data_IF_721368489391
#
_entry.id   IF_721368489391
#
_cell.length_a   1.000
_cell.length_b   1.000
_cell.length_c   1.000
_cell.angle_alpha   90.00
_cell.angle_beta   90.00
_cell.angle_gamma   90.00
#
_symmetry.space_group_name_H-M   'P 1'
#
loop_
_entity.id
_entity.type
_entity.pdbx_description
1 polymer ?
#
# COMPACT_ATOMS: atom_id res chain seq x y z
N UNK A 1 13.14 -20.43 -14.37
CA UNK A 1 13.07 -19.21 -14.44
C UNK A 1 11.65 -18.58 -14.63
N UNK A 2 11.01 -18.18 -13.77
CA UNK A 2 9.94 -17.78 -14.13
C UNK A 2 9.81 -16.17 -14.61
N UNK A 3 9.36 -15.41 -15.58
CA UNK A 3 9.02 -14.62 -16.24
C UNK A 3 8.21 -13.35 -15.25
N UNK A 4 9.05 -13.09 -14.17
CA UNK A 4 7.88 -11.70 -13.49
C UNK A 4 8.21 -10.53 -14.65
N UNK A 5 6.86 -10.93 -15.56
CA UNK A 5 6.12 -10.11 -15.85
C UNK A 5 5.28 -9.52 -15.11
N UNK A 6 5.86 -7.76 -14.69
CA UNK A 6 4.86 -7.20 -13.44
C UNK A 6 3.43 -7.20 -14.26
N UNK A 7 2.63 -7.49 -13.76
CA UNK A 7 0.96 -7.44 -13.83
C UNK A 7 0.66 -6.02 -14.59
N UNK A 8 0.08 -5.62 -15.63
CA UNK A 8 -0.02 -4.40 -15.91
C UNK A 8 -0.80 -3.29 -15.49
N UNK A 9 -0.55 -2.16 -15.09
CA UNK A 9 -1.13 -1.21 -13.79
C UNK A 9 -3.14 -1.22 -13.60
N UNK A 10 -3.27 -1.56 -15.23
CA UNK A 10 -4.61 -2.41 -15.44
C UNK A 10 -5.27 -3.51 -16.15
N UNK A 11 -5.89 -4.65 -15.78
CA UNK A 11 -5.77 -5.83 -16.08
C UNK A 11 -7.55 -5.81 -16.39
N UNK A 12 -8.40 -5.50 -17.40
CA UNK A 12 -9.49 -5.83 -17.50
C UNK A 12 -9.33 -6.99 -18.65
N UNK A 13 -11.08 -7.58 -18.58
CA UNK A 13 -11.44 -8.61 -19.51
C UNK A 13 -12.36 -8.51 -19.33
N UNK A 14 -13.09 -8.21 -20.97
CA UNK A 14 -14.86 -8.26 -21.28
C UNK A 14 -15.75 -9.45 -20.68
N UNK A 15 -16.55 -8.92 -20.56
CA UNK A 15 -17.69 -10.16 -20.18
C UNK A 15 -18.54 -9.99 -20.98
N UNK A 16 -18.69 -9.24 -21.98
CA UNK A 16 -19.60 -9.54 -23.20
C UNK A 16 -18.66 -9.82 -24.05
N UNK A 17 -19.14 -10.20 -25.72
CA UNK A 17 -19.03 -10.29 -26.79
C UNK A 17 -19.00 -8.97 -27.32
N UNK A 18 -19.68 -7.81 -27.06
CA UNK A 18 -19.96 -6.21 -27.70
C UNK A 18 -19.35 -5.67 -26.82
N UNK A 19 -18.13 -5.65 -26.06
CA UNK A 19 -17.27 -4.71 -25.55
C UNK A 19 -18.05 -3.70 -24.94
N UNK A 20 -19.28 -3.85 -24.35
CA UNK A 20 -20.03 -3.05 -23.50
C UNK A 20 -19.77 -3.17 -22.03
N UNK A 21 -19.07 -4.19 -21.53
CA UNK A 21 -18.39 -4.31 -20.11
C UNK A 21 -17.03 -5.09 -20.15
N UNK A 22 -16.30 -4.32 -18.85
CA UNK A 22 -15.15 -5.19 -18.93
C UNK A 22 -14.89 -5.32 -17.17
N UNK A 23 -14.35 -6.19 -16.46
CA UNK A 23 -14.24 -6.86 -15.22
C UNK A 23 -12.85 -6.87 -15.42
N UNK A 24 -11.85 -6.40 -13.60
CA UNK A 24 -10.92 -7.07 -13.83
C UNK A 24 -9.91 -5.90 -12.23
N UNK A 25 -8.92 -5.72 -12.53
CA UNK A 25 -8.49 -5.23 -11.48
C UNK A 25 -7.15 -3.69 -11.92
N UNK A 26 -7.08 -2.80 -10.96
CA UNK A 26 -6.33 -2.27 -10.80
C UNK A 26 -5.22 -2.14 -10.03
N UNK A 27 -3.51 -2.12 -10.13
CA UNK A 27 -2.69 -2.79 -9.49
C UNK A 27 -2.18 -0.95 -9.06
N UNK A 28 -2.06 -0.58 -7.72
CA UNK A 28 -1.51 0.20 -7.57
C UNK A 28 -1.21 -0.01 -5.69
N UNK A 29 0.45 0.50 -5.70
CA UNK A 29 1.21 0.59 -4.58
C UNK A 29 1.61 -1.25 -3.86
N UNK A 30 1.69 -2.11 -4.75
CA UNK A 30 1.70 -3.57 -4.61
C UNK A 30 0.78 -3.90 -3.94
N UNK A 31 -0.64 -2.99 -3.94
CA UNK A 31 -2.02 -3.96 -3.61
C UNK A 31 -2.94 -3.94 -4.99
N UNK A 32 -3.97 -4.82 -5.44
CA UNK A 32 -4.75 -4.79 -6.36
C UNK A 32 -5.88 -4.83 -5.83
N UNK A 33 -6.58 -3.69 -6.74
CA UNK A 33 -8.03 -3.40 -6.39
C UNK A 33 -9.25 -3.63 -7.34
N UNK A 34 -10.17 -3.87 -7.31
CA UNK A 34 -10.94 -4.33 -8.07
C UNK A 34 -11.89 -3.19 -8.79
N UNK A 35 -12.09 -3.14 -9.99
CA UNK A 35 -12.57 -2.36 -11.58
C UNK A 35 -13.39 -2.92 -12.25
N UNK A 36 -14.59 -2.57 -12.49
CA UNK A 36 -15.87 -2.75 -13.43
C UNK A 36 -16.25 -1.33 -13.63
N UNK A 37 -16.12 -1.78 -15.12
CA UNK A 37 -16.78 -0.32 -16.10
C UNK A 37 -17.93 -1.41 -17.64
N UNK A 38 -18.65 -0.55 -17.20
CA UNK A 38 -20.04 -1.04 -18.11
C UNK A 38 -20.73 0.07 -19.09
N UNK A 39 -21.51 -0.20 -20.21
CA UNK A 39 -22.53 1.14 -20.69
C UNK A 39 -23.79 0.64 -19.97
N UNK A 40 -24.36 1.75 -19.57
CA UNK A 40 -26.15 1.41 -19.13
C UNK A 40 -26.93 1.92 -19.76
N UNK A 41 -27.36 1.12 -20.50
CA UNK A 41 -28.81 2.05 -21.13
C UNK A 41 -30.04 2.76 -20.13
N UNK A 42 -29.88 4.54 -20.25
CA UNK A 42 -30.87 4.86 -20.06
C UNK A 42 -32.02 4.73 -20.81
N UNK A 43 -33.51 3.74 -20.11
CA UNK A 43 -34.74 3.93 -20.20
C UNK A 43 -35.50 5.08 -19.88
N UNK A 44 -35.51 6.18 -20.39
CA UNK A 44 -36.40 7.00 -20.50
C UNK A 44 -38.13 6.95 -19.97
N UNK A 45 -38.64 6.73 -19.12
CA UNK A 45 -39.90 5.93 -18.68
C UNK A 45 -40.85 7.02 -18.98
N UNK A 46 -40.54 7.99 -20.54
CA UNK A 46 -41.69 8.36 -21.07
C UNK A 46 -40.90 9.28 -22.76
N UNK A 47 -41.06 8.42 -23.39
CA UNK A 47 -41.02 8.31 -24.92
C UNK A 47 -41.56 7.30 -25.73
N UNK A 48 -42.48 6.90 -26.50
CA UNK A 48 -42.64 6.29 -27.31
C UNK A 48 -42.25 6.54 -28.76
N UNK A 49 -40.74 6.88 -28.44
CA UNK A 49 -40.33 7.45 -29.88
C UNK A 49 -38.93 6.49 -30.26
N UNK A 50 -38.64 5.54 -31.22
CA UNK A 50 -36.83 5.24 -31.28
C UNK A 50 -35.81 5.93 -31.84
N UNK A 51 -35.60 6.94 -30.67
CA UNK A 51 -34.19 7.63 -31.16
C UNK A 51 -33.54 7.17 -30.24
N UNK A 52 -32.22 6.79 -30.56
CA UNK A 52 -31.28 6.20 -30.16
C UNK A 52 -30.56 6.49 -28.11
N UNK A 53 -31.04 5.74 -27.57
CA UNK A 53 -31.12 5.71 -25.76
C UNK A 53 -29.65 6.35 -25.65
N UNK A 54 -29.47 7.58 -24.95
CA UNK A 54 -27.73 7.39 -24.56
C UNK A 54 -27.59 6.56 -24.01
N UNK A 55 -26.46 6.00 -24.13
CA UNK A 55 -25.63 4.87 -23.60
C UNK A 55 -24.55 6.17 -23.03
N UNK A 56 -24.57 5.68 -21.35
CA UNK A 56 -23.67 6.32 -20.35
C UNK A 56 -22.95 5.06 -19.94
N UNK A 57 -21.58 5.60 -19.39
CA UNK A 57 -20.64 4.73 -18.80
C UNK A 57 -20.84 4.64 -17.48
N UNK A 58 -20.12 3.79 -17.03
CA UNK A 58 -20.54 3.61 -15.38
C UNK A 58 -19.30 2.37 -15.11
N UNK A 59 -18.55 3.34 -13.94
CA UNK A 59 -17.79 3.04 -13.32
C UNK A 59 -17.58 2.49 -11.74
N UNK A 60 -17.83 0.82 -11.64
CA UNK A 60 -17.64 0.79 -10.21
C UNK A 60 -16.15 0.18 -9.37
N UNK A 61 -16.21 0.75 -8.46
CA UNK A 61 -14.24 0.50 -8.33
C UNK A 61 -14.44 0.14 -6.19
N UNK A 62 -13.17 -0.28 -6.02
CA UNK A 62 -13.44 -0.52 -4.11
C UNK A 62 -12.82 0.87 -3.84
N UNK A 63 -13.06 1.01 -2.25
CA UNK A 63 -13.04 2.33 -1.82
C UNK A 63 -11.44 2.19 -1.73
N UNK A 64 -10.60 1.21 -1.54
CA UNK A 64 -9.10 1.68 -1.47
C UNK A 64 -8.52 2.27 -2.60
N UNK A 65 -9.40 2.27 -4.08
CA UNK A 65 -8.79 3.09 -5.35
C UNK A 65 -8.86 4.36 -5.33
N UNK A 66 -10.61 4.76 -4.85
CA UNK A 66 -10.72 5.80 -4.27
C UNK A 66 -9.94 6.90 -4.00
N UNK A 67 -9.58 6.07 -2.81
CA UNK A 67 -8.30 6.93 -1.33
C UNK A 67 -7.43 6.91 -2.65
N UNK A 68 -6.71 6.06 -3.39
CA UNK A 68 -5.38 6.38 -3.93
C UNK A 68 -5.54 7.15 -5.00
N UNK A 69 -6.06 7.32 -5.67
CA UNK A 69 -6.68 8.13 -6.91
C UNK A 69 -7.02 9.85 -6.14
N UNK A 70 -7.18 10.17 -5.26
CA UNK A 70 -7.76 11.23 -4.09
C UNK A 70 -8.06 12.77 -5.07
N UNK A 71 -7.61 13.17 -5.40
CA UNK A 71 -7.79 14.16 -6.17
C UNK A 71 -8.24 14.28 -7.77
N UNK A 72 -7.17 12.82 -8.22
CA UNK A 72 -7.27 12.62 -9.62
C UNK A 72 -8.79 11.73 -10.31
N UNK A 73 -9.54 11.77 -8.82
CA UNK A 73 -10.74 11.39 -8.89
C UNK A 73 -11.61 12.41 -10.06
N UNK A 74 -11.68 13.59 -10.07
CA UNK A 74 -11.81 14.64 -10.86
C UNK A 74 -11.64 14.31 -12.52
N UNK A 75 -10.90 14.22 -12.72
CA UNK A 75 -9.85 13.72 -14.01
C UNK A 75 -11.22 12.16 -14.81
N UNK A 76 -10.56 11.24 -13.54
CA UNK A 76 -11.56 10.32 -13.93
C UNK A 76 -12.86 10.49 -14.19
N UNK A 77 -13.99 11.19 -13.37
CA UNK A 77 -15.50 11.41 -13.53
C UNK A 77 -15.75 12.09 -14.64
N UNK A 78 -15.05 13.03 -14.81
CA UNK A 78 -14.51 14.06 -16.37
C UNK A 78 -14.47 13.19 -17.55
N UNK A 79 -13.55 12.36 -17.75
CA UNK A 79 -13.11 11.28 -18.45
C UNK A 79 -14.39 10.27 -18.88
N UNK A 80 -15.20 9.82 -17.84
CA UNK A 80 -16.44 8.79 -17.48
C UNK A 80 -16.94 9.63 -18.12
N UNK A 81 -17.45 10.74 -18.44
CA UNK A 81 -18.52 11.51 -18.83
C UNK A 81 -18.47 12.01 -20.40
N UNK A 82 -17.11 12.00 -20.70
CA UNK A 82 -16.58 12.25 -22.49
C UNK A 82 -16.32 11.12 -22.81
N UNK A 83 -16.15 10.29 -22.78
CA UNK A 83 -15.63 8.89 -23.77
C UNK A 83 -16.61 8.22 -24.16
N UNK A 84 -16.50 7.48 -25.47
CA UNK A 84 -17.97 7.43 -26.14
C UNK A 84 -17.85 6.21 -25.99
N UNK A 85 -17.04 5.08 -25.24
CA UNK A 85 -16.94 3.71 -25.47
C UNK A 85 -16.22 3.00 -24.22
N UNK A 86 -16.24 2.15 -23.64
CA UNK A 86 -15.60 1.35 -22.62
C UNK A 86 -14.38 1.08 -22.89
N UNK A 87 -13.83 0.95 -24.36
CA UNK A 87 -12.46 0.57 -24.69
C UNK A 87 -11.81 2.30 -24.57
N UNK A 88 -12.52 3.15 -25.17
CA UNK A 88 -11.89 4.57 -24.89
C UNK A 88 -11.48 5.02 -23.69
N UNK A 89 -12.63 4.65 -22.67
CA UNK A 89 -12.28 5.05 -21.27
C UNK A 89 -11.09 4.28 -20.28
N UNK A 90 -11.53 2.83 -21.09
CA UNK A 90 -9.73 2.23 -20.35
C UNK A 90 -9.02 2.83 -20.52
N UNK A 91 -8.68 3.22 -21.78
CA UNK A 91 -7.31 3.70 -22.02
C UNK A 91 -7.01 4.66 -21.48
N UNK A 92 -8.10 5.90 -21.38
CA UNK A 92 -8.03 6.96 -20.45
C UNK A 92 -8.45 6.88 -19.20
N UNK A 93 -8.51 5.32 -18.19
CA UNK A 93 -8.57 5.63 -17.25
C UNK A 93 -6.95 5.19 -16.97
N UNK A 94 -6.15 3.87 -17.64
CA UNK A 94 -5.17 3.48 -17.66
C UNK A 94 -3.68 4.82 -17.74
N UNK A 95 -4.05 5.94 -18.80
CA UNK A 95 -2.89 7.24 -18.72
C UNK A 95 -3.30 7.54 -16.97
N UNK A 96 -4.40 7.95 -16.72
CA UNK A 96 -4.46 8.37 -15.27
C UNK A 96 -3.50 7.69 -14.05
N UNK A 97 -4.01 6.16 -14.66
CA UNK A 97 -3.73 5.00 -13.14
C UNK A 97 -2.34 5.31 -13.12
N UNK A 98 -1.32 5.76 -14.60
CA UNK A 98 -0.07 6.02 -14.84
C UNK A 98 0.56 6.78 -13.82
N UNK A 99 -0.15 8.09 -14.49
CA UNK A 99 -0.02 9.19 -13.90
C UNK A 99 -0.24 9.74 -12.25
N UNK A 100 -0.95 8.60 -11.56
CA UNK A 100 -1.17 8.58 -10.22
C UNK A 100 0.04 7.96 -10.14
N UNK A 101 0.53 6.57 -10.89
CA UNK A 101 1.52 6.17 -9.85
C UNK A 101 2.62 6.59 -10.32
N UNK A 102 2.93 7.06 -11.24
CA UNK A 102 4.13 8.15 -11.77
C UNK A 102 4.31 9.38 -10.62
N UNK A 103 3.52 10.03 -10.54
CA UNK A 103 3.79 11.14 -9.25
C UNK A 103 4.01 9.76 -7.86
N UNK A 104 3.53 9.09 -7.56
CA UNK A 104 3.35 8.44 -6.75
C UNK A 104 5.26 7.97 -6.70
N UNK A 105 5.27 7.48 -7.63
CA UNK A 105 7.29 7.44 -8.12
C UNK A 105 8.25 8.20 -8.52
N UNK A 106 7.54 9.21 -9.22
CA UNK A 106 9.00 10.27 -9.54
C UNK A 106 8.67 11.36 -8.20
N UNK A 107 9.63 11.16 -7.20
CA UNK A 107 9.87 11.92 -6.24
C UNK A 107 11.01 12.49 -6.56
N UNK A 108 10.84 14.09 -7.02
CA UNK A 108 12.49 14.24 -6.61
C UNK A 108 13.53 14.08 -5.89
N UNK A 109 14.57 13.12 -6.48
CA UNK A 109 15.62 12.73 -5.59
C UNK A 109 15.68 13.83 -4.03
N UNK A 110 15.79 13.77 -2.88
CA UNK A 110 16.26 14.20 -2.11
C UNK A 110 16.90 15.05 -2.52
N UNK A 111 17.40 16.53 -2.15
CA UNK A 111 18.89 17.23 -2.39
C UNK A 111 19.84 16.64 -1.82
N UNK A 112 21.20 16.54 -2.55
CA UNK A 112 22.67 16.04 -2.00
C UNK A 112 22.83 16.37 -0.59
N UNK A 113 21.89 18.14 -0.15
CA UNK A 113 22.62 18.27 1.69
C UNK A 113 21.33 16.92 2.18
N UNK A 114 20.17 17.17 2.19
CA UNK A 114 19.47 16.32 2.55
C UNK A 114 19.57 14.51 2.48
N UNK A 115 20.21 14.11 1.83
CA UNK A 115 20.71 12.67 1.30
C UNK A 115 21.81 12.69 1.87
N UNK A 116 22.69 13.45 2.02
CA UNK A 116 24.26 13.41 2.61
C UNK A 116 24.15 13.55 4.77
N UNK A 117 22.63 14.17 5.07
CA UNK A 117 22.42 14.43 6.67
C UNK A 117 21.31 13.07 6.85
N UNK A 118 20.74 12.07 5.90
CA UNK A 118 20.47 10.85 6.06
C UNK A 118 21.15 10.05 6.26
N UNK A 119 22.63 10.40 5.15
CA UNK A 119 23.65 9.47 5.18
C UNK A 119 24.15 9.28 6.64
N UNK A 120 24.62 10.51 7.07
CA UNK A 120 24.98 11.05 8.15
C UNK A 120 24.43 10.43 9.53
N UNK A 121 22.99 10.37 9.71
CA UNK A 121 22.27 9.75 10.22
C UNK A 121 22.24 8.53 10.74
N UNK A 122 22.43 7.43 9.63
CA UNK A 122 22.35 6.29 9.48
C UNK A 122 24.04 5.75 9.66
N UNK A 123 24.96 6.46 9.47
CA UNK A 123 26.37 5.90 10.19
C UNK A 123 26.35 6.49 11.51
N UNK A 124 25.61 7.20 12.39
CA UNK A 124 25.71 7.60 13.73
C UNK A 124 24.91 6.27 14.45
N UNK A 125 23.80 5.92 13.38
CA UNK A 125 22.89 4.62 14.23
C UNK A 125 23.54 3.55 13.80
N UNK A 126 24.14 2.62 12.59
CA UNK A 126 25.31 2.07 12.64
C UNK A 126 24.61 1.28 10.89
N UNK A 127 25.66 1.38 10.41
CA UNK A 127 24.97 0.79 8.91
C UNK A 127 24.40 -1.14 9.10
N UNK A 128 25.06 -1.44 10.22
CA UNK A 128 24.42 -2.88 10.35
C UNK A 128 22.95 -3.01 11.28
N UNK A 129 22.16 -1.54 11.12
CA UNK A 129 21.01 -1.53 11.54
C UNK A 129 20.05 -1.80 10.42
N UNK A 130 20.80 -1.38 9.22
CA UNK A 130 19.94 -1.40 8.16
C UNK A 130 19.20 -2.14 7.43
N UNK A 131 18.65 -2.90 7.02
CA UNK A 131 17.70 -3.72 6.91
C UNK A 131 17.31 -3.60 4.96
N UNK A 132 16.57 -2.89 4.83
CA UNK A 132 16.79 -2.23 3.68
C UNK A 132 16.83 -0.66 3.39
N UNK A 133 17.32 -0.26 1.82
CA UNK A 133 17.80 1.34 1.93
C UNK A 133 17.32 1.40 0.31
N UNK A 134 16.06 2.30 -0.11
CA UNK A 134 15.79 2.78 -1.36
C UNK A 134 17.00 3.36 -2.08
N UNK A 135 17.10 2.82 -3.36
CA UNK A 135 18.26 4.30 -3.96
C UNK A 135 18.03 4.91 -3.72
N UNK A 136 16.91 6.26 -3.77
CA UNK A 136 16.22 7.31 -4.03
C UNK A 136 16.29 7.86 -2.53
N UNK A 137 16.73 6.80 -1.35
CA UNK A 137 17.06 7.50 0.21
C UNK A 137 15.51 8.24 0.50
N UNK A 138 14.62 7.95 -0.27
CA UNK A 138 12.93 8.00 0.48
C UNK A 138 12.56 6.79 1.29
N UNK A 139 13.10 5.90 1.64
CA UNK A 139 12.45 4.37 2.52
C UNK A 139 14.20 4.06 3.04
N UNK A 140 13.83 3.81 3.85
CA UNK A 140 14.80 3.54 4.99
C UNK A 140 14.33 2.19 5.85
N UNK A 141 14.69 0.79 6.24
CA UNK A 141 14.12 -0.58 7.08
C UNK A 141 15.13 -0.39 7.57
N UNK A 142 15.02 -0.19 8.88
CA UNK A 142 16.12 -0.73 10.05
C UNK A 142 15.75 -1.82 11.00
N UNK A 143 16.58 -2.71 11.17
CA UNK A 143 16.52 -3.99 12.22
C UNK A 143 16.33 -2.92 13.80
N UNK A 144 15.64 -3.42 14.50
CA UNK A 144 15.72 -3.29 15.98
C UNK A 144 15.42 -4.49 17.05
N UNK A 145 16.36 -4.74 17.74
CA UNK A 145 16.20 -6.01 18.89
C UNK A 145 15.73 -5.11 20.18
N UNK A 146 14.70 -6.28 20.33
CA UNK A 146 14.10 -5.94 21.71
C UNK A 146 14.86 -6.57 22.80
N UNK A 147 14.33 -6.24 23.95
CA UNK A 147 14.73 -7.06 25.17
C UNK A 147 15.14 -8.55 25.11
N UNK A 148 14.00 -8.95 24.77
CA UNK A 148 14.37 -10.79 24.59
C UNK A 148 15.43 -10.95 23.41
N UNK A 149 16.34 -9.99 22.67
CA UNK A 149 17.19 -10.48 21.41
C UNK A 149 16.11 -11.17 20.06
N UNK A 150 14.74 -10.64 20.16
CA UNK A 150 13.96 -10.45 18.86
C UNK A 150 14.29 -9.62 17.82
N UNK A 151 14.88 -9.90 16.52
CA UNK A 151 14.27 -8.30 15.67
C UNK A 151 13.05 -8.43 15.48
N UNK A 152 13.07 -7.08 15.11
CA UNK A 152 11.76 -6.22 14.58
C UNK A 152 12.37 -5.39 13.49
N UNK A 153 11.57 -5.04 12.28
CA UNK A 153 12.01 -4.18 11.27
C UNK A 153 11.03 -2.74 11.40
N UNK A 154 11.30 -2.03 11.65
CA UNK A 154 10.69 -0.38 10.95
C UNK A 154 10.97 0.11 10.03
N UNK A 155 10.12 0.10 9.09
CA UNK A 155 9.73 0.90 7.60
C UNK A 155 9.95 2.26 8.31
N UNK A 156 10.86 3.53 7.40
CA UNK A 156 10.62 4.89 7.44
C UNK A 156 10.49 5.67 6.11
N UNK A 157 9.12 6.03 5.71
CA UNK A 157 9.60 7.06 4.42
C UNK A 157 9.92 8.28 4.95
N UNK A 158 10.64 8.67 4.10
CA UNK A 158 11.21 9.54 3.80
C UNK A 158 10.08 11.17 2.96
N UNK A 159 10.10 11.68 3.67
CA UNK A 159 8.98 12.30 2.47
C UNK A 159 10.27 13.56 2.10
N UNK A 160 9.93 14.33 1.09
CA UNK A 160 10.43 15.49 0.38
C UNK A 160 10.80 16.84 1.35
N UNK A 161 10.30 16.99 2.36
CA UNK A 161 10.47 17.82 3.16
C UNK A 161 11.21 17.63 4.76
N UNK A 162 11.45 16.25 4.79
CA UNK A 162 12.43 15.42 5.87
C UNK A 162 13.44 16.46 5.42
N UNK A 163 14.03 17.10 7.43
CA UNK A 163 13.42 16.65 8.51
C UNK A 163 12.66 17.63 8.96
N UNK A 164 11.85 18.28 8.21
CA UNK A 164 11.06 19.47 8.74
C UNK A 164 9.61 19.00 9.05
N UNK A 165 9.20 18.29 7.86
CA UNK A 165 7.52 16.80 8.31
C UNK A 165 8.35 16.08 8.81
N UNK A 166 7.55 15.02 9.62
CA UNK A 166 7.67 14.45 10.43
C UNK A 166 7.63 13.29 9.08
N UNK A 167 8.69 11.76 9.33
CA UNK A 167 8.80 10.47 8.13
C UNK A 167 7.28 10.05 8.56
N UNK A 168 7.11 8.87 7.89
CA UNK A 168 5.52 8.01 8.24
C UNK A 168 6.27 6.70 8.50
N UNK A 169 5.99 5.95 9.37
CA UNK A 169 6.89 4.60 10.21
C UNK A 169 6.16 3.74 10.12
N UNK A 170 6.39 2.42 9.95
CA UNK A 170 5.32 1.37 9.92
C UNK A 170 6.17 0.43 10.38
N UNK A 171 5.50 -0.53 11.37
CA UNK A 171 6.22 -1.88 11.73
C UNK A 171 5.26 -2.88 12.45
N UNK A 172 5.46 -4.15 12.08
CA UNK A 172 4.62 -5.17 12.63
C UNK A 172 4.41 -4.93 13.98
N UNK A 173 3.40 -4.83 14.69
CA UNK A 173 2.98 -4.81 15.86
C UNK A 173 1.83 -4.92 16.03
N UNK A 174 1.25 -5.25 17.60
CA UNK A 174 0.44 -5.32 17.94
C UNK A 174 -0.41 -4.31 17.54
N UNK A 175 -0.43 -3.07 18.08
CA UNK A 175 -0.79 -1.52 17.95
C UNK A 175 0.03 -0.73 17.02
N UNK A 176 -0.60 0.18 16.49
CA UNK A 176 -0.22 0.53 15.42
C UNK A 176 0.99 1.73 15.93
N UNK A 177 2.61 1.63 15.66
CA UNK A 177 3.13 3.17 16.22
C UNK A 177 2.54 4.21 15.75
N UNK A 178 3.33 4.93 16.40
CA UNK A 178 2.81 6.75 16.48
C UNK A 178 4.03 7.09 16.98
N UNK A 179 4.55 7.60 16.14
CA UNK A 179 6.05 9.07 15.48
C UNK A 179 5.54 10.07 16.55
N UNK A 180 6.63 10.49 17.49
CA UNK A 180 6.24 11.98 18.09
C UNK A 180 7.48 12.59 17.49
N UNK A 181 7.32 13.72 16.45
CA UNK A 181 8.20 14.79 16.25
C UNK A 181 8.46 15.82 16.34
N UNK A 182 9.55 16.50 16.41
CA UNK A 182 9.69 17.79 16.81
C UNK A 182 11.06 18.31 16.18
N UNK A 183 11.39 19.62 15.75
CA UNK A 183 12.64 20.07 15.18
C UNK A 183 13.95 19.45 15.97
N UNK A 184 14.89 19.36 15.29
CA UNK A 184 15.88 18.85 15.56
C UNK A 184 16.09 17.21 15.74
N UNK A 185 15.05 16.88 15.61
CA UNK A 185 14.61 14.95 15.70
C UNK A 185 15.28 14.21 13.74
N UNK A 186 15.91 13.27 14.31
CA UNK A 186 16.88 12.39 13.55
C UNK A 186 16.23 11.29 13.51
N UNK A 187 16.72 10.34 12.65
CA UNK A 187 16.21 8.89 12.12
C UNK A 187 16.53 7.99 13.71
N UNK A 188 17.56 8.55 14.79
CA UNK A 188 18.04 7.79 15.92
C UNK A 188 16.52 7.86 16.68
N UNK A 189 15.89 9.47 16.96
CA UNK A 189 14.61 9.49 17.52
C UNK A 189 13.51 8.57 16.89
N UNK A 190 13.56 8.24 15.59
CA UNK A 190 12.54 7.15 15.19
C UNK A 190 12.92 5.85 15.88
N UNK A 191 14.40 5.45 15.92
CA UNK A 191 14.73 3.75 16.46
C UNK A 191 14.42 3.77 17.81
N UNK A 192 14.88 5.17 19.14
CA UNK A 192 14.73 4.84 20.26
C UNK A 192 13.32 4.85 20.73
N UNK A 193 12.53 5.66 19.75
CA UNK A 193 10.89 5.43 19.87
C UNK A 193 10.28 4.44 19.79
N UNK A 194 10.42 3.55 18.62
CA UNK A 194 10.44 2.40 18.42
C UNK A 194 10.83 1.32 19.21
N UNK A 195 11.88 1.68 19.86
CA UNK A 195 11.85 0.49 20.83
C UNK A 195 11.55 0.36 22.21
N UNK A 196 11.32 1.82 22.42
CA UNK A 196 9.96 1.98 23.66
C UNK A 196 8.81 1.63 23.23
N UNK A 197 8.19 1.63 22.40
CA UNK A 197 7.26 1.03 21.50
C UNK A 197 7.30 -0.34 21.75
N UNK A 198 8.26 -1.31 21.64
CA UNK A 198 8.44 -2.52 21.36
C UNK A 198 8.42 -3.14 22.86
N UNK A 199 8.85 -2.15 23.95
CA UNK A 199 8.90 -2.82 25.37
C UNK A 199 7.33 -2.69 25.57
N UNK A 200 6.56 -2.77 25.31
CA UNK A 200 5.39 -2.83 25.78
C UNK A 200 4.90 -4.04 25.79
N UNK A 201 5.63 -4.94 24.73
CA UNK A 201 4.61 -6.25 23.93
C UNK A 201 5.83 -7.36 24.48
N UNK A 202 6.26 -7.07 25.46
CA UNK A 202 7.45 -8.08 25.53
C UNK A 202 6.66 -9.63 25.98
N UNK A 203 5.78 -9.07 27.18
CA UNK A 203 4.74 -10.47 28.02
C UNK A 203 3.90 -11.29 26.91
N UNK A 204 3.33 -10.43 26.11
CA UNK A 204 2.65 -11.03 24.81
C UNK A 204 3.64 -11.69 23.63
N UNK A 205 4.63 -11.29 23.10
CA UNK A 205 6.00 -11.75 22.19
C UNK A 205 6.22 -13.29 23.14
N UNK A 206 6.96 -13.31 24.39
CA UNK A 206 7.40 -14.11 25.07
C UNK A 206 5.94 -15.28 25.37
N UNK A 207 4.98 -14.91 25.69
CA UNK A 207 3.73 -16.44 25.14
C UNK A 207 3.58 -16.87 23.33
N UNK A 208 3.55 -15.67 23.11
CA UNK A 208 3.06 -16.26 21.71
C UNK A 208 4.74 -17.23 21.28
N UNK A 209 5.80 -16.94 21.79
CA UNK A 209 6.84 -17.74 21.33
C UNK A 209 6.89 -19.01 21.98
N UNK A 210 6.67 -19.36 22.74
CA UNK A 210 6.20 -20.37 24.24
C UNK A 210 4.88 -21.16 23.34
N UNK A 211 4.37 -20.33 22.74
CA UNK A 211 3.07 -21.44 22.22
C UNK A 211 3.16 -21.73 20.49
N UNK A 212 4.18 -20.98 20.08
CA UNK A 212 4.64 -21.31 18.72
C UNK A 212 5.93 -22.17 18.84
N UNK A 213 6.50 -22.08 19.57
CA UNK A 213 7.97 -22.98 19.94
C UNK A 213 7.07 -24.76 20.30
N UNK A 214 6.07 -24.94 21.32
CA UNK A 214 5.45 -26.18 22.14
C UNK A 214 4.45 -26.02 21.58
N UNK A 215 3.63 -25.79 20.65
CA UNK A 215 1.97 -26.23 19.71
C UNK A 215 2.20 -26.44 18.54
N UNK A 216 1.54 -26.93 18.05
CA UNK A 216 1.16 -27.28 16.48
C UNK A 216 0.07 -26.44 15.92
N UNK A 217 0.56 -24.88 15.57
CA UNK A 217 -0.05 -24.00 15.11
C UNK A 217 -0.20 -24.04 13.88
N UNK A 218 -1.17 -23.91 13.77
CA UNK A 218 -2.43 -24.13 12.23
C UNK A 218 -2.28 -23.19 11.30
N UNK A 219 -2.40 -21.46 11.92
CA UNK A 219 -2.64 -20.56 11.91
C UNK A 219 -1.72 -19.59 12.36
N UNK A 220 -1.34 -18.33 12.08
CA UNK A 220 -1.36 -17.86 10.43
C UNK A 220 -0.20 -18.78 10.25
N UNK A 221 0.14 -19.08 8.60
CA UNK A 221 1.10 -19.81 8.42
C UNK A 221 2.13 -19.15 8.28
N UNK A 222 2.74 -18.39 8.49
CA UNK A 222 3.69 -17.23 8.66
C UNK A 222 3.22 -16.40 10.00
N UNK A 223 3.81 -16.17 11.24
CA UNK A 223 3.79 -15.70 12.54
C UNK A 223 4.78 -14.44 12.17
N UNK A 224 3.94 -13.27 12.44
CA UNK A 224 4.54 -11.78 12.26
C UNK A 224 4.02 -11.35 13.56
N UNK A 225 4.76 -9.88 14.17
CA UNK A 225 4.43 -9.77 15.16
C UNK A 225 3.40 -9.27 15.95
N UNK A 226 2.66 -8.23 14.86
CA UNK A 226 1.37 -7.98 15.09
C UNK A 226 0.15 -8.86 15.20
N UNK A 227 0.22 -10.07 14.54
CA UNK A 227 -0.67 -10.97 15.21
C UNK A 227 -0.49 -11.70 15.89
N UNK A 228 -2.06 -11.14 17.12
CA UNK A 228 -1.83 -11.71 18.47
C UNK A 228 -2.83 -13.01 18.32
N UNK A 229 -3.16 -13.90 17.56
CA UNK A 229 -3.84 -14.90 17.79
C UNK A 229 -2.86 -16.37 16.80
N UNK A 230 -3.75 -17.13 17.89
CA UNK A 230 -3.18 -18.65 17.14
C UNK A 230 -3.97 -19.62 16.86
N UNK A 231 -3.89 -20.18 15.82
CA UNK A 231 -5.19 -21.34 15.71
C UNK A 231 -4.19 -22.51 15.80
N UNK A 232 -4.54 -23.36 17.16
CA UNK A 232 -3.58 -24.53 17.78
C UNK A 232 -4.16 -25.93 17.60
N UNK A 233 -3.93 -26.61 16.53
CA UNK A 233 -4.24 -28.43 16.69
C UNK A 233 -3.98 -28.98 17.95
N UNK A 234 -5.59 -29.84 19.05
CA UNK A 234 -6.00 -29.66 19.92
C UNK A 234 -5.77 -31.36 19.94
N UNK A 235 -6.21 -32.00 18.60
CA UNK A 235 -6.15 -33.23 18.59
C UNK A 235 -6.46 -33.58 17.22
N UNK A 236 -6.73 -35.02 16.80
CA UNK A 236 -6.68 -35.38 15.29
C UNK A 236 -7.66 -34.78 14.86
N UNK A 237 -8.83 -34.45 15.27
CA UNK A 237 -9.83 -34.26 15.12
C UNK A 237 -10.72 -32.82 15.56
N UNK A 238 -9.79 -31.91 16.03
CA UNK A 238 -10.06 -30.61 16.09
C UNK A 238 -9.34 -29.50 15.82
#
# INVERSE_FOLDING_TARGET
MRSNRRPGILLLVPEDLEGTAQCGFANMQDESYRVRISERRMQTARARSETAGSRKLHLEMENGLIEVLGAEMNAVNNRLKSSQSVESFVEELEIILERVASNMTSRVPPRADTMMAIVAEIEEIGWNSVHDLHPDFNNVKFAVEDAAKRSHVVEVDLNMSYPHDPPVCRGATPIPFILRWRDGYTLRNVIEQFEEHLHQFQLLWDVLDDIDQHSWVLEPSVATRDLASRRIAIGNHC
#
